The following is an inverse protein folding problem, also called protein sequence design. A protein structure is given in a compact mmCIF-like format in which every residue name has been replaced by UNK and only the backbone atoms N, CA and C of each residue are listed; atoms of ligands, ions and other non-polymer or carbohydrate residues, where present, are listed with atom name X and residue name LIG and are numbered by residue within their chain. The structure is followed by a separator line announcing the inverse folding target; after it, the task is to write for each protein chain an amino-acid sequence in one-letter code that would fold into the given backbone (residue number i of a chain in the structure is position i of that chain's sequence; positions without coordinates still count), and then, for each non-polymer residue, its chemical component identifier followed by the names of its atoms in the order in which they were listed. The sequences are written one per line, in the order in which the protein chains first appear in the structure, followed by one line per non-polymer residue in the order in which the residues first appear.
data_IF_856720765612
#
_entry.id   IF_856720765612
#
_cell.length_a   1.000
_cell.length_b   1.000
_cell.length_c   1.000
_cell.angle_alpha   90.00
_cell.angle_beta   90.00
_cell.angle_gamma   90.00
#
_symmetry.space_group_name_H-M   'P 1'
#
loop_
_entity.id
_entity.type
_entity.pdbx_description
1 polymer ?
#
# COMPACT_ATOMS: atom_id res chain seq x y z
N UNK A 1 0.41 -3.61 -22.31
CA UNK A 1 1.57 -2.50 -21.65
C UNK A 1 2.12 -1.85 -22.52
N UNK A 2 3.66 -2.52 -23.50
CA UNK A 2 4.09 -1.98 -24.22
C UNK A 2 4.03 -0.88 -25.28
N UNK A 3 2.67 -1.24 -26.13
CA UNK A 3 2.01 -0.35 -27.01
C UNK A 3 1.50 1.23 -26.64
N UNK A 4 1.48 1.38 -24.88
CA UNK A 4 1.07 2.34 -24.64
C UNK A 4 1.71 3.82 -24.62
N UNK A 5 2.95 3.57 -24.16
CA UNK A 5 3.83 4.48 -23.91
C UNK A 5 5.00 5.57 -24.79
N UNK A 6 4.84 4.73 -26.48
CA UNK A 6 5.73 5.20 -27.31
C UNK A 6 4.49 4.77 -27.86
N UNK A 7 3.07 4.74 -28.26
CA UNK A 7 2.39 5.09 -29.52
C UNK A 7 2.74 3.88 -30.37
N UNK A 8 3.43 2.50 -30.24
CA UNK A 8 3.39 1.87 -30.87
C UNK A 8 4.89 2.25 -31.92
N UNK A 9 6.07 3.19 -31.51
CA UNK A 9 7.02 3.67 -32.43
C UNK A 9 7.99 2.31 -31.45
N UNK A 10 8.42 1.63 -32.11
CA UNK A 10 9.13 1.24 -31.86
C UNK A 10 10.71 0.97 -31.91
N UNK A 11 11.29 2.01 -32.16
CA UNK A 11 12.28 2.95 -32.22
C UNK A 11 12.60 3.38 -31.07
N UNK A 12 11.53 4.38 -30.35
CA UNK A 12 11.68 4.68 -29.41
C UNK A 12 11.83 3.39 -28.18
N UNK A 13 10.91 2.25 -28.36
CA UNK A 13 10.99 1.34 -26.95
C UNK A 13 12.56 0.98 -27.25
N UNK A 14 12.95 0.78 -28.38
CA UNK A 14 14.64 0.14 -28.28
C UNK A 14 15.80 1.21 -27.89
N UNK A 15 15.34 2.37 -27.98
CA UNK A 15 16.01 3.36 -27.86
C UNK A 15 16.36 3.24 -26.46
N UNK A 16 15.10 3.56 -25.38
CA UNK A 16 14.78 3.51 -24.02
C UNK A 16 15.72 2.47 -23.80
N UNK A 17 14.95 1.20 -23.87
CA UNK A 17 15.70 0.01 -22.94
C UNK A 17 17.22 -0.13 -23.48
N UNK A 18 17.74 0.05 -25.09
CA UNK A 18 19.02 0.19 -24.97
C UNK A 18 20.11 1.38 -23.62
N UNK A 19 19.20 2.45 -23.62
CA UNK A 19 19.52 3.93 -22.60
C UNK A 19 19.74 3.44 -21.26
N UNK A 20 18.13 2.39 -21.11
CA UNK A 20 18.38 1.44 -19.43
C UNK A 20 19.47 0.54 -19.61
N UNK A 21 19.67 -0.20 -20.01
CA UNK A 21 20.31 -1.30 -20.27
C UNK A 21 21.65 -0.60 -19.68
N UNK A 22 22.28 0.33 -20.67
CA UNK A 22 23.75 1.02 -20.19
C UNK A 22 23.83 1.44 -18.86
N UNK A 23 22.48 2.20 -18.37
CA UNK A 23 22.85 2.71 -16.88
C UNK A 23 22.32 2.10 -16.00
N UNK A 24 22.29 0.89 -16.16
CA UNK A 24 21.50 -0.50 -15.50
C UNK A 24 22.15 0.08 -13.99
N UNK A 25 23.17 0.46 -13.42
CA UNK A 25 24.03 0.07 -12.03
C UNK A 25 23.11 1.68 -11.95
N UNK A 26 22.92 2.59 -12.54
CA UNK A 26 22.09 3.67 -11.82
C UNK A 26 20.80 3.84 -11.50
N UNK A 27 20.12 3.29 -12.44
CA UNK A 27 19.10 2.32 -12.19
C UNK A 27 18.79 1.86 -10.62
N UNK A 28 19.57 0.68 -10.89
CA UNK A 28 19.39 -0.19 -9.15
C UNK A 28 19.84 1.09 -8.26
N UNK A 29 20.99 1.57 -8.36
CA UNK A 29 21.34 2.67 -6.72
C UNK A 29 19.90 3.40 -6.98
N UNK A 30 19.64 4.09 -7.58
CA UNK A 30 18.24 5.21 -7.65
C UNK A 30 17.28 4.32 -6.83
N UNK A 31 16.90 3.09 -7.29
CA UNK A 31 15.49 2.55 -6.43
C UNK A 31 16.21 1.99 -5.07
N UNK A 32 17.64 1.52 -4.58
CA UNK A 32 18.28 1.55 -2.95
C UNK A 32 18.01 2.64 -2.30
N UNK A 33 18.59 3.44 -2.94
CA UNK A 33 18.51 4.81 -2.38
C UNK A 33 17.33 5.27 -1.63
N UNK A 34 16.09 5.32 -2.52
CA UNK A 34 14.95 5.74 -2.24
C UNK A 34 13.78 4.62 -2.11
N UNK A 35 13.50 4.55 -0.75
CA UNK A 35 12.29 3.56 -0.25
C UNK A 35 10.96 4.20 -1.06
N UNK A 36 11.09 5.54 -1.29
CA UNK A 36 9.94 6.00 -2.19
C UNK A 36 10.09 6.80 -2.81
N UNK A 37 10.62 5.71 -4.81
CA UNK A 37 10.49 7.01 -5.87
C UNK A 37 9.41 7.79 -6.00
N UNK A 38 9.82 9.32 -5.66
CA UNK A 38 9.05 10.09 -6.46
C UNK A 38 9.17 10.60 -7.67
N UNK A 39 8.05 11.37 -8.33
CA UNK A 39 8.49 11.86 -9.52
C UNK A 39 9.76 12.84 -9.44
N UNK A 40 9.38 13.71 -9.07
CA UNK A 40 10.73 14.87 -8.37
C UNK A 40 11.88 13.96 -8.49
N UNK A 41 12.15 12.88 -7.65
CA UNK A 41 13.24 12.49 -7.68
C UNK A 41 13.98 11.84 -9.23
N UNK A 42 12.97 10.63 -10.01
CA UNK A 42 12.85 10.12 -10.64
C UNK A 42 12.91 11.36 -11.82
N UNK A 43 12.81 12.83 -12.44
CA UNK A 43 13.23 13.89 -12.93
C UNK A 43 14.46 14.32 -13.08
N UNK A 44 14.47 14.46 -11.50
CA UNK A 44 16.04 14.97 -11.25
C UNK A 44 16.98 13.72 -11.93
N UNK A 45 16.92 12.80 -11.58
CA UNK A 45 17.95 11.59 -11.73
C UNK A 45 18.05 11.66 -13.33
N UNK A 46 16.76 11.47 -14.00
CA UNK A 46 16.81 11.61 -15.44
C UNK A 46 17.82 12.79 -16.27
N UNK A 47 17.35 13.89 -15.80
CA UNK A 47 17.99 15.03 -16.14
C UNK A 47 19.86 14.97 -15.77
N UNK A 48 19.89 14.27 -14.48
CA UNK A 48 21.55 14.19 -14.31
C UNK A 48 22.22 12.92 -15.14
N UNK A 49 21.30 12.00 -16.03
CA UNK A 49 21.88 10.70 -16.79
C UNK A 49 21.67 11.50 -17.94
N UNK A 50 20.73 12.21 -18.44
CA UNK A 50 20.82 12.89 -19.94
C UNK A 50 22.27 13.92 -20.19
N UNK A 51 22.60 14.42 -18.49
CA UNK A 51 23.72 15.43 -19.05
C UNK A 51 24.79 14.70 -19.13
N UNK A 52 25.16 13.60 -18.77
CA UNK A 52 26.30 12.84 -18.24
C UNK A 52 26.50 11.73 -19.37
N UNK A 53 25.63 11.94 -20.76
CA UNK A 53 25.11 11.21 -21.92
C UNK A 53 25.58 11.65 -23.19
N UNK A 54 26.58 10.96 -23.55
CA UNK A 54 26.99 11.67 -25.02
C UNK A 54 26.04 11.69 -26.33
N UNK A 55 24.81 10.67 -26.02
CA UNK A 55 23.94 10.81 -26.99
C UNK A 55 22.53 10.33 -26.53
N UNK A 56 21.63 10.94 -25.58
CA UNK A 56 20.73 10.59 -24.48
C UNK A 56 19.54 10.25 -25.64
N UNK A 57 18.60 9.40 -25.31
CA UNK A 57 17.10 8.93 -26.23
C UNK A 57 16.65 10.40 -25.48
N UNK A 58 16.21 11.52 -26.16
CA UNK A 58 16.02 12.90 -25.85
C UNK A 58 14.14 12.40 -25.90
N UNK A 59 13.90 11.57 -27.27
CA UNK A 59 12.28 11.53 -27.19
C UNK A 59 12.36 10.34 -26.43
N UNK A 60 12.52 9.19 -26.68
CA UNK A 60 12.10 8.58 -25.84
C UNK A 60 11.95 8.78 -23.77
N UNK A 61 12.55 9.49 -23.49
CA UNK A 61 13.19 9.92 -22.26
C UNK A 61 11.81 10.57 -22.03
N UNK A 62 11.31 11.77 -22.92
CA UNK A 62 10.17 12.83 -22.64
C UNK A 62 8.88 11.65 -23.01
N UNK A 63 8.56 10.89 -23.28
CA UNK A 63 7.34 10.00 -23.54
C UNK A 63 7.66 9.34 -22.60
N UNK A 64 8.30 8.54 -21.58
CA UNK A 64 8.09 8.29 -20.25
C UNK A 64 7.75 8.85 -19.73
N UNK A 65 8.32 10.37 -19.32
CA UNK A 65 8.33 11.13 -18.49
C UNK A 65 6.81 12.08 -18.58
N UNK A 66 6.21 11.61 -19.72
CA UNK A 66 5.04 12.68 -19.72
C UNK A 66 3.99 10.99 -19.55
N UNK A 67 4.02 9.44 -19.82
CA UNK A 67 3.43 8.54 -19.68
C UNK A 67 3.58 8.70 -17.67
N UNK A 68 4.06 8.95 -17.19
CA UNK A 68 4.48 8.66 -15.80
C UNK A 68 3.78 10.09 -15.36
N UNK A 69 3.33 11.19 -15.93
CA UNK A 69 3.11 12.55 -15.60
C UNK A 69 1.17 11.89 -15.91
N UNK A 70 0.80 11.76 -16.91
CA UNK A 70 -0.52 11.79 -17.30
C UNK A 70 -1.05 10.53 -16.49
N UNK A 71 -0.63 8.83 -16.11
CA UNK A 71 -1.05 8.07 -15.27
C UNK A 71 -0.71 8.48 -13.72
N UNK A 72 -0.17 9.33 -13.33
CA UNK A 72 0.15 9.30 -11.98
C UNK A 72 0.82 8.12 -11.53
N UNK A 73 1.54 7.80 -12.28
CA UNK A 73 2.15 6.35 -11.81
C UNK A 73 3.32 6.74 -10.40
N UNK A 74 3.61 7.62 -10.48
CA UNK A 74 4.98 8.10 -9.40
C UNK A 74 4.55 9.24 -8.56
N UNK A 75 4.43 8.89 -7.20
CA UNK A 75 3.78 9.62 -6.14
C UNK A 75 4.56 10.99 -6.39
N UNK A 76 3.68 12.33 -5.45
CA UNK A 76 4.41 13.69 -5.21
C UNK A 76 4.73 13.27 -3.76
N UNK A 77 5.51 14.84 -3.38
CA UNK A 77 5.93 14.72 -1.76
C UNK A 77 4.02 14.98 -0.76
N UNK A 78 3.11 15.97 -1.79
CA UNK A 78 1.84 16.15 -1.18
C UNK A 78 0.91 15.48 -1.99
N UNK A 79 0.91 14.27 -3.31
CA UNK A 79 0.21 13.67 -4.10
C UNK A 79 0.07 12.54 -4.10
N UNK A 80 -0.68 11.38 -3.88
CA UNK A 80 -0.78 9.82 -4.02
C UNK A 80 -0.81 9.43 -5.39
N UNK A 81 -0.14 8.36 -5.84
CA UNK A 81 -0.16 7.75 -6.96
C UNK A 81 -1.34 6.98 -7.48
N UNK A 82 -1.91 7.15 -8.36
CA UNK A 82 -2.97 6.08 -9.06
C UNK A 82 -3.38 5.22 -8.44
N UNK A 83 -2.44 4.20 -8.06
CA UNK A 83 -2.39 2.97 -7.47
C UNK A 83 -2.58 3.16 -6.07
N UNK A 84 -2.14 4.34 -5.42
CA UNK A 84 -2.26 4.15 -4.28
C UNK A 84 -3.30 4.78 -3.57
N UNK A 85 -4.01 6.13 -4.47
CA UNK A 85 -5.93 6.64 -4.64
C UNK A 85 -6.85 5.04 -4.63
N UNK A 86 -6.57 4.08 -5.61
CA UNK A 86 -7.18 3.14 -6.24
C UNK A 86 -7.18 2.38 -5.01
N UNK A 87 -6.10 1.44 -4.57
CA UNK A 87 -5.95 1.28 -2.92
C UNK A 87 -6.31 2.04 -1.83
N UNK A 88 -6.46 3.00 -1.41
CA UNK A 88 -7.62 4.11 -0.57
C UNK A 88 -8.45 3.31 -0.18
N UNK A 89 -9.04 4.00 -1.82
CA UNK A 89 -10.38 4.01 -2.17
C UNK A 89 -11.35 2.41 -2.21
N UNK A 90 -10.36 1.63 -2.39
CA UNK A 90 -11.07 0.24 -2.21
C UNK A 90 -10.98 -0.45 -0.92
N UNK A 91 -10.14 0.50 -0.18
CA UNK A 91 -10.33 -0.10 1.60
C UNK A 91 -10.85 0.33 1.94
N UNK A 92 -11.30 1.78 1.53
CA UNK A 92 -12.45 2.74 2.30
C UNK A 92 -13.88 1.78 1.76
N UNK A 93 -14.16 1.60 0.87
CA UNK A 93 -15.36 1.00 0.25
C UNK A 93 -14.99 -0.74 1.20
N UNK A 94 -14.56 -0.92 1.38
CA UNK A 94 -14.91 -2.60 1.51
C UNK A 94 -14.86 -2.26 3.34
N UNK A 95 -14.40 -1.33 4.26
CA UNK A 95 -14.45 -0.73 5.16
C UNK A 95 -16.07 -0.05 5.80
N UNK A 96 -16.72 0.56 4.26
CA UNK A 96 -17.85 0.94 4.57
C UNK A 96 -18.50 -0.04 4.76
N UNK A 97 -18.28 -0.92 3.69
CA UNK A 97 -19.24 -2.57 3.57
C UNK A 97 -19.05 -2.77 4.83
N UNK A 98 -18.47 -3.06 5.52
CA UNK A 98 -18.03 -3.81 6.66
C UNK A 98 -17.46 -4.78 6.47
N UNK A 99 -16.61 -5.23 5.42
CA UNK A 99 -15.92 -6.23 5.10
C UNK A 99 -14.66 -6.53 6.01
N UNK A 100 -14.65 -7.45 6.09
CA UNK A 100 -13.00 -7.32 7.50
C UNK A 100 -11.99 -7.93 6.48
N UNK A 101 -10.85 -7.20 6.86
CA UNK A 101 -9.59 -6.79 5.85
C UNK A 101 -8.71 -7.14 6.82
N UNK A 102 -7.91 -7.95 6.14
CA UNK A 102 -6.53 -8.76 6.67
C UNK A 102 -4.85 -8.27 5.88
N UNK A 103 -4.48 -8.01 6.08
CA UNK A 103 -2.95 -8.07 5.58
C UNK A 103 -1.85 -8.15 6.48
N UNK A 104 -0.49 -8.73 5.11
CA UNK A 104 0.48 -9.29 5.96
C UNK A 104 1.89 -8.20 4.84
N UNK A 105 3.17 -7.89 5.71
CA UNK A 105 3.91 -7.28 5.57
C UNK A 105 4.38 -8.04 4.02
N UNK A 106 5.17 -7.27 3.60
CA UNK A 106 6.77 -7.95 2.58
C UNK A 106 7.50 -8.89 3.48
N UNK A 107 8.13 -9.48 2.90
CA UNK A 107 9.03 -10.41 3.45
C UNK A 107 10.20 -9.60 4.39
N UNK A 108 10.79 -8.27 3.56
CA UNK A 108 11.65 -7.29 4.08
C UNK A 108 10.91 -5.89 4.35
N UNK A 109 9.83 -5.82 5.64
CA UNK A 109 9.16 -4.19 5.73
C UNK A 109 10.16 -3.34 6.87
N UNK A 110 10.23 -2.28 6.35
CA UNK A 110 10.84 -1.33 7.32
C UNK A 110 10.36 -1.36 9.17
N UNK A 111 11.59 -1.41 9.36
CA UNK A 111 11.38 -1.36 11.01
C UNK A 111 10.18 -0.76 11.58
N UNK A 112 9.73 -1.62 12.60
CA UNK A 112 8.66 -1.03 13.29
C UNK A 112 7.55 -2.32 13.24
N UNK A 113 7.37 -3.16 12.30
CA UNK A 113 6.41 -4.11 11.28
C UNK A 113 6.76 -5.80 11.93
N UNK A 114 6.45 -6.08 12.09
CA UNK A 114 6.81 -8.00 12.32
C UNK A 114 6.34 -8.56 10.66
N UNK A 115 7.70 -9.07 10.27
CA UNK A 115 7.66 -10.17 9.64
C UNK A 115 6.63 -11.31 9.13
N UNK A 116 6.35 -12.23 8.14
CA UNK A 116 5.54 -13.02 8.31
C UNK A 116 3.97 -12.91 9.18
N UNK A 117 3.44 -11.80 9.41
CA UNK A 117 2.67 -11.21 10.47
C UNK A 117 1.32 -11.03 9.54
N UNK A 118 0.32 -10.94 10.37
CA UNK A 118 -1.13 -10.70 9.96
C UNK A 118 -1.83 -9.47 10.86
N UNK A 119 -2.07 -8.45 10.05
CA UNK A 119 -2.35 -7.13 10.77
C UNK A 119 -3.90 -7.43 10.28
N UNK A 120 -4.62 -6.59 11.24
CA UNK A 120 -6.45 -6.50 11.04
C UNK A 120 -6.22 -4.93 10.19
N UNK A 121 -6.85 -4.81 9.66
CA UNK A 121 -7.10 -3.25 9.02
C UNK A 121 -8.94 -3.05 9.33
N UNK A 122 -8.75 -1.99 10.98
CA UNK A 122 -9.88 -1.69 11.49
C UNK A 122 -10.38 -0.10 11.70
N UNK A 123 -9.75 0.43 10.58
CA UNK A 123 -10.40 1.69 10.19
C UNK A 123 -9.30 2.23 9.47
N UNK A 124 -10.41 2.87 8.82
CA UNK A 124 -9.71 4.06 7.67
C UNK A 124 -9.88 5.80 7.86
N UNK A 125 -8.88 6.73 7.52
CA UNK A 125 -9.00 8.31 8.04
C UNK A 125 -8.34 9.06 6.95
N UNK A 126 -9.14 10.13 6.78
CA UNK A 126 -8.08 11.22 5.87
C UNK A 126 -8.26 12.42 6.86
N UNK A 127 -6.75 12.83 6.83
CA UNK A 127 -6.61 14.27 7.25
C UNK A 127 -7.59 15.27 6.87
N UNK A 128 -8.54 15.94 7.57
CA UNK A 128 -9.13 17.38 7.43
C UNK A 128 -8.16 18.17 7.23
N UNK A 129 -7.08 18.76 7.49
CA UNK A 129 -5.72 19.87 7.83
C UNK A 129 -4.64 19.53 6.32
N UNK A 130 -4.20 18.05 6.06
CA UNK A 130 -3.44 17.66 5.40
C UNK A 130 -3.82 17.13 3.93
N UNK A 131 -4.99 16.48 4.00
CA UNK A 131 -5.90 15.64 3.17
C UNK A 131 -5.01 14.39 3.34
N UNK A 132 -4.11 13.59 3.91
CA UNK A 132 -3.02 12.58 4.23
C UNK A 132 -4.27 11.72 4.29
N UNK A 133 -3.93 10.22 3.75
CA UNK A 133 -5.20 9.45 3.78
C UNK A 133 -3.87 8.24 5.15
N UNK A 134 -4.68 7.39 5.72
CA UNK A 134 -4.36 6.17 7.35
C UNK A 134 -4.86 5.61 6.81
N UNK A 135 -4.75 4.86 7.13
CA UNK A 135 -5.21 3.35 7.86
C UNK A 135 -4.93 2.81 9.31
N UNK A 136 -5.81 2.19 9.93
CA UNK A 136 -5.47 2.05 11.22
C UNK A 136 -5.61 0.40 11.12
N UNK A 137 -4.29 -0.22 11.89
CA UNK A 137 -4.61 -1.72 11.79
C UNK A 137 -3.55 -2.30 13.37
N UNK A 138 -4.59 -2.75 13.48
CA UNK A 138 -4.19 -3.89 14.71
C UNK A 138 -3.52 -5.16 14.82
N UNK A 139 -2.54 -5.12 15.42
CA UNK A 139 -1.79 -6.46 15.85
C UNK A 139 -2.30 -7.63 16.73
N UNK A 140 -2.88 -8.41 16.28
CA UNK A 140 -3.33 -9.20 17.11
C UNK A 140 -2.66 -9.84 18.46
N UNK A 141 -1.71 -10.31 18.11
CA UNK A 141 -0.33 -11.07 18.51
C UNK A 141 0.51 -9.79 19.61
N UNK A 142 0.60 -8.49 19.34
CA UNK A 142 1.44 -7.35 20.35
C UNK A 142 0.33 -7.54 22.20
N UNK A 143 -0.77 -7.93 22.24
CA UNK A 143 -1.36 -8.13 23.52
C UNK A 143 -1.03 -9.06 24.67
N UNK A 144 -1.01 -10.03 23.63
CA UNK A 144 -1.15 -11.26 24.28
C UNK A 144 0.57 -11.97 24.83
N UNK A 145 1.25 -11.05 24.63
CA UNK A 145 3.20 -11.21 24.28
C UNK A 145 3.08 -11.29 25.84
N UNK A 146 4.23 -12.00 26.17
CA UNK A 146 4.98 -12.01 27.37
C UNK A 146 6.12 -10.77 27.75
N UNK A 147 5.72 -10.46 29.00
CA UNK A 147 6.28 -8.76 29.41
C UNK A 147 7.65 -8.99 28.73
N UNK A 148 8.75 -10.09 28.60
CA UNK A 148 9.87 -9.45 28.31
C UNK A 148 10.17 -9.82 26.48
N UNK A 149 9.34 -10.29 25.97
CA UNK A 149 8.85 -10.46 24.15
C UNK A 149 8.66 -8.74 23.94
N UNK A 150 7.96 -7.90 24.78
CA UNK A 150 7.62 -6.68 24.89
C UNK A 150 8.71 -5.88 24.38
N UNK A 151 10.42 -6.22 24.93
CA UNK A 151 11.39 -5.59 24.94
C UNK A 151 11.71 -5.77 23.40
N UNK A 152 11.71 -6.79 22.94
CA UNK A 152 12.96 -7.56 21.94
C UNK A 152 12.05 -7.14 20.38
N UNK A 153 10.27 -6.37 20.22
CA UNK A 153 9.49 -6.42 19.34
C UNK A 153 8.53 -5.32 19.45
N UNK A 154 8.25 -4.46 18.20
CA UNK A 154 7.39 -3.98 18.16
C UNK A 154 6.33 -4.37 17.76
N UNK A 155 5.47 -3.39 18.49
CA UNK A 155 3.71 -3.84 17.79
C UNK A 155 3.60 -3.57 16.59
N UNK A 156 3.82 -2.22 16.29
CA UNK A 156 3.84 -1.59 14.51
C UNK A 156 4.65 -0.29 14.36
N UNK A 157 4.28 -0.05 13.34
CA UNK A 157 4.62 1.51 12.43
C UNK A 157 3.57 2.39 12.38
N UNK A 158 3.70 3.65 13.08
CA UNK A 158 2.92 4.56 13.66
C UNK A 158 3.15 6.15 12.94
N UNK A 159 2.19 6.77 12.55
CA UNK A 159 2.09 7.88 11.68
C UNK A 159 1.44 8.51 12.31
N UNK A 160 2.30 10.15 13.10
CA UNK A 160 1.80 11.31 13.42
C UNK A 160 1.67 12.36 12.43
N UNK A 161 0.47 12.60 12.72
CA UNK A 161 0.54 14.36 12.27
C UNK A 161 0.66 15.30 13.10
N UNK A 162 1.24 16.15 13.08
CA UNK A 162 1.55 17.53 13.61
C UNK A 162 1.58 19.24 13.19
N UNK A 163 1.19 19.87 13.84
CA UNK A 163 1.06 21.01 12.99
C UNK A 163 1.87 22.37 13.43
N UNK A 164 3.25 22.84 13.06
CA UNK A 164 3.90 23.09 13.56
C UNK A 164 4.37 24.75 12.85
N UNK A 165 3.92 25.80 13.36
CA UNK A 165 3.98 27.01 11.93
C UNK A 165 3.20 27.26 11.30
N UNK A 166 2.16 26.49 11.50
CA UNK A 166 1.15 26.70 10.01
C UNK A 166 1.99 25.18 8.83
N UNK A 167 2.27 24.80 9.09
CA UNK A 167 3.40 23.29 7.98
C UNK A 167 2.93 21.99 9.27
N UNK A 168 1.86 21.19 8.02
CA UNK A 168 2.18 19.82 8.37
C UNK A 168 3.26 19.07 8.24
N UNK A 169 3.48 18.66 9.73
CA UNK A 169 4.43 17.46 9.47
C UNK A 169 4.06 16.38 10.01
N UNK A 170 4.52 15.20 9.02
CA UNK A 170 4.63 13.85 9.12
C UNK A 170 5.55 13.03 9.62
N UNK A 171 5.55 12.33 11.31
CA UNK A 171 6.39 11.46 11.50
C UNK A 171 6.27 10.12 12.07
N UNK A 172 7.00 9.03 11.48
CA UNK A 172 7.13 7.92 11.43
C UNK A 172 8.19 7.21 12.20
N UNK A 173 7.29 6.37 13.46
CA UNK A 173 8.55 5.90 14.07
C UNK A 173 7.71 4.21 14.60
N UNK A 174 8.59 3.38 14.93
CA UNK A 174 8.04 2.31 15.95
C UNK A 174 7.74 2.46 17.11
N UNK A 175 6.55 1.41 17.22
CA UNK A 175 5.90 1.71 18.27
C UNK A 175 5.92 0.50 19.57
N UNK A 176 5.32 0.11 20.57
CA UNK A 176 4.86 -1.04 21.26
C UNK A 176 3.45 -1.03 21.18
N UNK A 177 2.35 -0.49 20.54
CA UNK A 177 1.20 -0.44 20.76
C UNK A 177 0.33 -1.87 19.32
N UNK A 178 -0.79 -2.49 19.69
CA UNK A 178 -1.35 -3.13 19.24
C UNK A 178 -1.86 -2.45 18.55
N UNK A 179 -2.79 -1.64 18.34
CA UNK A 179 -3.37 -0.72 17.22
C UNK A 179 -2.52 0.78 16.94
N UNK A 180 -2.17 0.88 15.75
CA UNK A 180 -1.63 1.73 14.99
C UNK A 180 -2.11 2.27 13.70
N UNK A 181 -2.03 3.63 13.46
CA UNK A 181 -2.51 4.58 12.52
C UNK A 181 -1.45 4.75 12.20
N UNK A 182 -1.16 4.23 10.33
CA UNK A 182 -0.07 3.91 9.15
C UNK A 182 -0.63 5.17 8.08
N UNK A 183 0.57 5.93 7.28
CA UNK A 183 -0.19 6.78 5.94
C UNK A 183 -0.15 5.78 5.30
N UNK A 184 -1.14 6.32 4.47
CA UNK A 184 -0.72 5.23 2.97
C UNK A 184 0.15 5.12 2.66
N UNK A 185 0.91 5.62 2.16
CA UNK A 185 2.47 5.30 0.97
C UNK A 185 3.29 4.41 2.09
N UNK A 186 3.60 4.75 3.46
CA UNK A 186 4.34 3.78 4.11
C UNK A 186 3.38 2.59 4.20
N UNK A 187 2.14 2.52 4.27
CA UNK A 187 1.54 1.45 4.12
C UNK A 187 1.40 0.26 3.40
N UNK A 188 1.37 1.18 1.88
CA UNK A 188 1.68 0.50 0.83
C UNK A 188 2.82 0.16 -0.08
N UNK A 189 4.08 0.47 0.99
CA UNK A 189 5.19 0.12 0.67
C UNK A 189 5.67 -1.06 1.67
N UNK A 190 4.79 -1.08 2.74
CA UNK A 190 5.16 -2.02 4.02
C UNK A 190 4.45 -3.20 3.83
N UNK A 191 3.40 -3.25 3.10
CA UNK A 191 2.80 -4.56 3.01
C UNK A 191 2.46 -5.55 1.60
N UNK A 192 2.63 -6.27 1.73
CA UNK A 192 2.17 -6.80 -0.12
C UNK A 192 1.15 -7.42 0.09
N UNK A 193 0.59 -8.32 0.82
CA UNK A 193 -0.76 -9.25 0.77
C UNK A 193 -1.94 -8.06 1.69
N UNK A 194 -3.02 -8.14 0.85
CA UNK A 194 -4.49 -7.70 1.50
C UNK A 194 -5.34 -8.50 1.11
N UNK A 195 -5.99 -9.03 2.01
CA UNK A 195 -7.05 -10.26 1.73
C UNK A 195 -8.59 -8.97 2.14
N UNK A 196 -9.22 -9.64 1.82
CA UNK A 196 -10.73 -9.19 1.82
C UNK A 196 -12.13 -10.06 1.98
N UNK A 197 -12.26 -10.33 3.37
CA UNK A 197 -13.34 -11.26 3.11
C UNK A 197 -15.05 -10.87 2.97
N UNK A 198 -16.03 -11.39 2.81
CA UNK A 198 -17.85 -10.89 2.85
C UNK A 198 -17.82 -10.44 3.50
N UNK A 199 -18.98 -9.44 2.94
CA UNK A 199 -19.62 -8.32 4.19
C UNK A 199 -20.08 -8.79 4.69
N UNK A 200 -20.19 -8.13 5.96
CA UNK A 200 -20.87 -8.87 7.49
C UNK A 200 -22.23 -7.94 7.28
N UNK A 201 -22.49 -7.04 6.02
CA UNK A 201 -24.03 -6.76 5.53
C UNK A 201 -25.00 -7.52 5.08
N UNK A 202 -24.32 -8.66 4.10
CA UNK A 202 -25.22 -9.43 3.93
C UNK A 202 -25.73 -10.36 4.78
N UNK A 203 -27.11 -9.98 4.81
CA UNK A 203 -27.95 -10.65 5.76
C UNK A 203 -28.37 -12.45 5.34
N UNK A 204 -28.13 -12.61 4.54
CA UNK A 204 -28.29 -13.88 4.15
C UNK A 204 -27.73 -14.92 4.90
N UNK A 205 -26.52 -14.84 5.30
CA UNK A 205 -26.07 -15.65 6.29
C UNK A 205 -26.81 -15.77 7.35
N UNK A 206 -27.00 -15.49 8.20
CA UNK A 206 -28.19 -15.08 9.11
C UNK A 206 -29.61 -16.30 9.07
N UNK A 207 -29.84 -16.23 7.69
CA UNK A 207 -31.23 -16.69 7.48
C UNK A 207 -30.77 -18.42 7.47
N UNK A 208 -30.05 -18.59 6.66
CA UNK A 208 -29.44 -20.31 6.13
C UNK A 208 -29.46 -20.70 7.83
N UNK A 209 -28.61 -20.33 8.89
CA UNK A 209 -28.36 -20.81 10.43
C UNK A 209 -29.80 -21.08 10.88
N UNK A 210 -30.17 -19.80 11.26
CA UNK A 210 -32.06 -19.92 11.93
C UNK A 210 -32.68 -21.34 10.94
N UNK A 211 -32.93 -20.88 9.44
CA UNK A 211 -33.63 -22.35 9.53
C UNK A 211 -33.39 -23.79 9.37
N UNK A 212 -32.34 -23.68 9.83
CA UNK A 212 -31.78 -25.07 10.11
C UNK A 212 -31.78 -25.78 11.65
N UNK A 213 -32.21 -24.34 12.41
CA UNK A 213 -31.97 -24.39 13.71
C UNK A 213 -33.57 -24.56 14.13
N UNK A 214 -34.64 -24.45 13.22
CA UNK A 214 -36.16 -24.55 13.35
C UNK A 214 -37.05 -25.55 12.47
N UNK A 215 -36.06 -26.82 12.63
CA UNK A 215 -37.06 -28.22 12.46
C UNK A 215 -36.54 -29.04 13.72
N UNK A 216 -37.61 -28.61 14.59
CA UNK A 216 -37.77 -29.32 15.64
C UNK A 216 -38.56 -30.60 15.18
N UNK A 217 -38.12 -31.95 15.69
CA UNK A 217 -38.64 -33.41 15.60
C UNK A 217 -39.92 -33.82 14.91
N UNK A 218 -40.14 -34.30 14.02
CA UNK A 218 -40.95 -34.97 13.65
C UNK A 218 -40.69 -36.68 13.24
N UNK A 219 -41.13 -37.38 14.40
CA UNK A 219 -41.71 -38.66 14.03
C UNK A 219 -41.22 -40.04 13.94
N UNK A 220 -40.57 -40.35 15.19
CA UNK A 220 -40.42 -42.02 15.28
C UNK A 220 -41.65 -42.48 15.40
N UNK A 221 -42.53 -43.04 14.36
CA UNK A 221 -43.42 -44.02 14.79
C UNK A 221 -43.40 -45.41 15.54
N UNK A 222 -43.92 -45.87 15.76
CA UNK A 222 -43.62 -47.26 16.63
C UNK A 222 -44.31 -48.37 15.11
N UNK A 223 -43.35 -49.16 15.15
CA UNK A 223 -43.38 -50.43 14.40
C UNK A 223 -43.60 -51.47 15.80
N UNK A 224 -44.39 -52.21 15.17
CA UNK A 224 -44.40 -53.43 16.52
C UNK A 224 -44.11 -54.91 15.86
#
# INVERSE_FOLDING_TARGET
MRQYVFDNHQELLDAWWNWVHLNQKNFEQLLKNHLFLTKKTFTTFMREQMSNSINPPVKAIASVEQWLDEYGILPEENKYSYDEIKLFLSLKNAHEEQRPIVCSPKEDPPEGITMQHTYALIGIKESKISHRKFVILRNPHHENRNWFSHYFFYGGRHSIERQENGTTMLTISPVKRSTITMELRDFAHSFAYIDCGRSLQNKELCKQHAENLHHPNQGFEHIS
#
